data_IF_259510417604
#
_entry.id   IF_259510417604
#
_cell.length_a   1.000
_cell.length_b   1.000
_cell.length_c   1.000
_cell.angle_alpha   90.00
_cell.angle_beta   90.00
_cell.angle_gamma   90.00
#
_symmetry.space_group_name_H-M   'P 1'
#
loop_
_entity.id
_entity.type
_entity.pdbx_description
1 polymer ?
#
# COMPACT_ATOMS: atom_id res chain seq x y z
N UNK A 1 18.46 -29.96 -4.14
CA UNK A 1 17.61 -31.28 -3.21
C UNK A 1 16.62 -30.21 -2.75
N UNK A 2 15.33 -29.72 -3.26
CA UNK A 2 14.71 -28.55 -2.70
C UNK A 2 14.17 -28.91 -2.22
N UNK A 3 14.47 -28.09 -0.80
CA UNK A 3 13.35 -28.70 0.68
C UNK A 3 12.05 -27.86 0.68
N UNK A 4 11.06 -29.13 0.36
CA UNK A 4 9.84 -28.76 0.70
C UNK A 4 9.15 -28.14 2.21
N UNK A 5 9.70 -26.52 2.21
CA UNK A 5 8.55 -26.31 3.22
C UNK A 5 8.21 -25.34 2.60
N UNK A 6 6.46 -25.21 3.57
CA UNK A 6 5.73 -25.41 4.25
C UNK A 6 4.17 -25.01 3.64
N UNK A 7 3.43 -25.43 3.94
CA UNK A 7 1.83 -25.18 3.58
C UNK A 7 1.58 -23.85 4.56
N UNK A 8 2.40 -23.57 5.31
CA UNK A 8 2.25 -22.05 6.08
C UNK A 8 2.09 -21.26 5.19
N UNK A 9 3.66 -21.17 4.31
CA UNK A 9 4.41 -19.97 3.53
C UNK A 9 2.95 -19.56 2.35
N UNK A 10 2.97 -20.67 2.21
CA UNK A 10 1.52 -20.43 0.81
C UNK A 10 -0.04 -19.91 1.36
N UNK A 11 -0.27 -20.39 2.58
CA UNK A 11 -1.22 -19.78 3.06
C UNK A 11 -1.20 -18.59 3.63
N UNK A 12 -0.06 -18.02 3.86
CA UNK A 12 0.66 -16.84 4.35
C UNK A 12 0.32 -16.02 2.51
N UNK A 13 1.29 -16.54 2.20
CA UNK A 13 1.26 -15.72 0.62
C UNK A 13 -0.33 -15.37 0.23
N UNK A 14 -0.93 -16.49 0.13
CA UNK A 14 -2.42 -16.39 -0.42
C UNK A 14 -3.62 -15.30 0.11
N UNK A 15 -3.16 -15.03 1.48
CA UNK A 15 -3.63 -14.44 2.62
C UNK A 15 -3.29 -13.06 1.90
N UNK A 16 -1.81 -12.93 2.52
CA UNK A 16 -1.38 -11.35 1.76
C UNK A 16 -1.71 -10.96 0.74
N UNK A 17 -1.86 -12.11 -0.36
CA UNK A 17 -2.20 -11.30 -1.67
C UNK A 17 -3.59 -10.54 -1.78
N UNK A 18 -4.66 -11.52 -1.03
CA UNK A 18 -5.96 -10.81 -1.08
C UNK A 18 -5.65 -9.53 -0.51
N UNK A 19 -4.87 -9.47 0.77
CA UNK A 19 -4.44 -8.07 1.35
C UNK A 19 -4.07 -7.12 0.68
N UNK A 20 -2.69 -7.00 -0.43
CA UNK A 20 -2.38 -6.54 -1.44
C UNK A 20 -3.70 -6.28 -2.39
N UNK A 21 -4.42 -7.11 -3.02
CA UNK A 21 -4.92 -7.05 -3.99
C UNK A 21 -5.89 -5.58 -3.65
N UNK A 22 -7.03 -5.93 -2.07
CA UNK A 22 -7.43 -5.48 -1.78
C UNK A 22 -7.20 -3.89 -1.70
N UNK A 23 -5.96 -3.54 -0.90
CA UNK A 23 -5.29 -2.38 -0.82
C UNK A 23 -5.32 -1.56 -2.43
N UNK A 24 -4.56 -2.63 -3.65
CA UNK A 24 -5.27 -2.08 -5.29
C UNK A 24 -6.05 -1.46 -5.33
N UNK A 25 -7.09 -2.35 -4.99
CA UNK A 25 -8.75 -1.48 -5.12
C UNK A 25 -8.74 -0.32 -5.19
N UNK A 26 -8.91 -0.56 -3.13
CA UNK A 26 -9.00 0.85 -2.59
C UNK A 26 -7.47 1.80 -2.90
N UNK A 27 -6.50 1.69 -3.47
CA UNK A 27 -5.70 2.60 -4.35
C UNK A 27 -6.63 3.49 -5.09
N UNK A 28 -6.67 2.15 -6.24
CA UNK A 28 -7.65 2.74 -7.42
C UNK A 28 -8.69 4.12 -7.21
N UNK A 29 -9.75 3.41 -6.04
CA UNK A 29 -10.95 3.80 -5.63
C UNK A 29 -10.76 5.59 -5.26
N UNK A 30 -8.87 5.84 -4.02
CA UNK A 30 -8.40 7.06 -3.90
C UNK A 30 -7.70 7.59 -4.72
N UNK A 31 -7.31 7.23 -5.80
CA UNK A 31 -7.13 7.64 -7.09
C UNK A 31 -8.60 8.64 -7.61
N UNK A 32 -9.12 7.76 -7.99
CA UNK A 32 -10.71 8.33 -8.54
C UNK A 32 -11.34 9.81 -7.58
N UNK A 33 -11.06 9.36 -6.20
CA UNK A 33 -10.85 10.90 -5.54
C UNK A 33 -10.16 12.27 -5.73
N UNK A 34 -8.68 11.53 -5.68
CA UNK A 34 -7.66 12.58 -6.15
C UNK A 34 -8.19 13.22 -7.04
N UNK A 35 -8.40 12.77 -8.41
CA UNK A 35 -8.79 13.25 -9.52
C UNK A 35 -9.80 14.48 -9.17
N UNK A 36 -10.86 14.02 -8.75
CA UNK A 36 -12.17 14.84 -8.59
C UNK A 36 -11.05 16.50 -7.56
N UNK A 37 -10.90 16.47 -6.82
CA UNK A 37 -9.97 16.87 -6.03
C UNK A 37 -9.05 18.15 -7.01
N UNK A 38 -8.51 17.49 -7.38
CA UNK A 38 -7.54 18.42 -8.40
C UNK A 38 -8.13 19.10 -9.27
N UNK A 39 -9.37 19.07 -9.67
CA UNK A 39 -10.28 19.75 -10.34
C UNK A 39 -10.49 21.07 -9.32
N UNK A 40 -10.35 20.89 -8.26
CA UNK A 40 -10.48 22.00 -7.28
C UNK A 40 -9.22 23.19 -7.24
N UNK A 41 -8.93 24.08 -8.06
CA UNK A 41 -7.97 25.26 -7.90
C UNK A 41 -7.00 25.34 -6.45
N UNK A 42 -7.53 25.03 -5.05
CA UNK A 42 -7.17 25.46 -4.05
C UNK A 42 -6.27 24.02 -3.15
N UNK A 43 -7.13 22.80 -4.33
CA UNK A 43 -5.98 21.51 -3.80
C UNK A 43 -4.63 21.46 -4.99
N UNK A 44 -5.61 22.12 -6.18
CA UNK A 44 -4.16 21.96 -7.35
C UNK A 44 -2.96 22.25 -7.23
N UNK A 45 -3.33 23.69 -6.61
CA UNK A 45 -2.13 23.90 -6.47
C UNK A 45 -0.89 24.17 -4.92
N UNK A 46 -1.72 23.56 -3.99
CA UNK A 46 -0.99 23.19 -2.67
C UNK A 46 -0.27 22.43 -2.88
N UNK A 47 1.17 22.95 -3.06
CA UNK A 47 2.58 21.24 -2.86
C UNK A 47 2.56 20.57 -1.76
N UNK A 48 2.09 20.02 -1.13
CA UNK A 48 1.70 19.43 0.45
C UNK A 48 0.43 18.37 -0.45
N UNK A 49 -0.29 18.89 -0.93
CA UNK A 49 -1.16 17.72 -2.16
C UNK A 49 -0.47 17.07 -2.86
N UNK A 50 0.43 18.11 -4.17
CA UNK A 50 0.82 16.85 -4.98
C UNK A 50 2.37 16.64 -4.43
N UNK A 51 2.66 16.83 -3.29
CA UNK A 51 3.58 15.47 -2.70
C UNK A 51 2.45 14.10 -2.18
N UNK A 52 1.88 14.87 -1.48
CA UNK A 52 0.95 13.54 -0.79
C UNK A 52 0.47 12.30 -2.27
N UNK A 53 0.16 13.21 -3.60
CA UNK A 53 -0.01 12.42 -4.27
C UNK A 53 0.89 11.47 -5.57
N UNK A 54 2.60 12.41 -5.41
CA UNK A 54 3.12 11.45 -6.09
C UNK A 54 4.18 10.23 -4.60
N UNK A 55 3.83 10.41 -3.75
CA UNK A 55 4.70 9.23 -2.63
C UNK A 55 3.14 8.10 -2.73
N UNK A 56 2.11 8.98 -2.46
CA UNK A 56 0.81 7.77 -2.79
C UNK A 56 0.94 6.79 -4.14
N UNK A 57 1.26 7.36 -5.10
CA UNK A 57 1.34 6.99 -6.81
C UNK A 57 2.71 5.90 -6.90
N UNK A 58 3.79 6.70 -6.21
CA UNK A 58 5.07 5.42 -5.94
C UNK A 58 4.72 4.54 -4.93
N UNK A 59 4.54 4.61 -3.84
CA UNK A 59 3.52 3.60 -2.78
C UNK A 59 2.33 2.19 -3.97
N UNK A 60 2.20 2.72 -4.49
CA UNK A 60 0.80 1.84 -5.20
C UNK A 60 1.83 1.52 -6.40
N UNK A 61 2.19 1.72 -7.20
CA UNK A 61 3.67 1.21 -8.13
C UNK A 61 4.15 0.18 -7.45
N UNK A 62 5.18 0.06 -6.49
CA UNK A 62 5.59 -1.29 -5.52
C UNK A 62 4.59 -1.89 -5.07
N UNK A 63 3.04 -1.80 -4.29
CA UNK A 63 2.03 -2.85 -3.89
C UNK A 63 1.85 -3.33 -5.39
N UNK A 64 1.83 -2.52 -6.53
CA UNK A 64 1.21 -3.80 -7.53
C UNK A 64 2.11 -4.35 -7.89
N UNK A 65 3.44 -4.36 -7.84
CA UNK A 65 4.71 -5.25 -8.45
C UNK A 65 4.55 -6.39 -7.24
N UNK A 66 4.38 -6.09 -6.09
CA UNK A 66 4.09 -7.06 -4.98
C UNK A 66 3.01 -8.22 -5.64
N UNK A 67 1.81 -7.75 -5.47
CA UNK A 67 0.66 -8.40 -6.06
C UNK A 67 1.13 -9.40 -7.07
N UNK A 68 1.66 -9.05 -8.29
CA UNK A 68 2.44 -9.71 -9.32
C UNK A 68 2.99 -10.85 -8.85
N UNK A 69 3.90 -10.39 -7.97
CA UNK A 69 5.07 -11.46 -7.36
C UNK A 69 4.55 -12.20 -6.59
N UNK A 70 3.91 -11.96 -5.61
CA UNK A 70 2.91 -13.31 -5.01
C UNK A 70 2.12 -14.00 -5.51
N UNK A 71 1.45 -13.65 -6.40
CA UNK A 71 1.04 -14.52 -7.44
C UNK A 71 2.05 -15.45 -8.29
N UNK A 72 2.91 -15.26 -8.69
CA UNK A 72 4.01 -16.12 -9.06
C UNK A 72 4.55 -16.94 -8.61
N UNK A 73 4.60 -16.70 -6.81
CA UNK A 73 5.32 -17.73 -6.10
C UNK A 73 4.13 -18.60 -5.56
N UNK A 74 2.66 -17.78 -5.54
CA UNK A 74 1.68 -18.78 -5.05
C UNK A 74 1.51 -20.15 -6.24
N UNK A 75 1.50 -19.46 -7.24
CA UNK A 75 1.02 -20.69 -8.80
C UNK A 75 2.38 -21.88 -9.11
N UNK A 76 4.18 -21.34 -8.57
CA UNK A 76 4.99 -22.27 -8.57
C UNK A 76 5.08 -23.18 -7.69
N UNK A 77 4.76 -22.35 -6.63
CA UNK A 77 5.03 -22.82 -4.83
C UNK A 77 6.28 -22.88 -4.34
N UNK A 78 7.41 -22.36 -5.50
CA UNK A 78 8.74 -21.45 -5.19
C UNK A 78 9.16 -20.52 -4.22
N UNK A 79 8.80 -21.20 -2.43
CA UNK A 79 9.43 -20.44 -1.52
C UNK A 79 10.63 -20.08 -1.41
N UNK A 80 11.92 -19.75 -1.95
CA UNK A 80 13.18 -19.51 -1.82
C UNK A 80 13.25 -18.52 -0.80
N UNK A 81 13.98 -18.82 0.23
CA UNK A 81 14.46 -17.44 1.18
C UNK A 81 14.82 -15.96 0.52
N UNK A 82 16.13 -16.35 -0.80
CA UNK A 82 16.58 -15.55 -1.51
C UNK A 82 15.27 -14.47 -1.72
N UNK A 83 14.11 -15.23 -2.38
CA UNK A 83 13.05 -14.26 -3.39
C UNK A 83 12.23 -13.72 -2.21
N UNK A 84 11.94 -14.71 -0.97
CA UNK A 84 10.94 -14.05 0.11
C UNK A 84 11.59 -12.70 0.41
N UNK A 85 12.47 -12.42 0.53
CA UNK A 85 13.57 -11.36 1.37
C UNK A 85 13.91 -10.50 0.21
N UNK A 86 13.57 -10.55 -1.05
CA UNK A 86 13.29 -9.64 -2.14
C UNK A 86 11.79 -8.85 -2.13
N UNK A 87 10.96 -9.81 -1.86
CA UNK A 87 9.47 -9.40 -2.12
C UNK A 87 9.39 -8.89 -0.68
N UNK A 88 10.29 -8.85 0.72
CA UNK A 88 9.53 -8.05 1.57
C UNK A 88 10.41 -6.52 1.29
N UNK A 89 11.30 -6.80 1.16
CA UNK A 89 12.26 -5.28 0.70
C UNK A 89 11.38 -4.67 -0.31
N UNK A 90 10.63 -4.76 -1.08
CA UNK A 90 9.81 -4.17 -2.06
C UNK A 90 8.64 -3.72 -1.28
N UNK A 91 8.48 -4.92 -0.36
CA UNK A 91 7.10 -4.11 0.39
C UNK A 91 7.43 -3.46 1.57
N UNK A 92 8.59 -3.24 2.48
CA UNK A 92 9.41 -2.33 3.17
C UNK A 92 9.22 -0.95 2.50
N UNK A 93 10.10 -0.67 0.97
CA UNK A 93 9.87 0.17 -0.24
C UNK A 93 8.40 0.85 -0.55
N UNK A 94 7.71 0.33 -0.57
CA UNK A 94 6.51 0.84 -0.06
C UNK A 94 5.75 0.99 0.76
N UNK A 95 6.18 1.00 1.68
CA UNK A 95 5.37 1.09 3.01
C UNK A 95 5.93 2.37 3.49
N UNK A 96 7.43 2.60 3.04
CA UNK A 96 8.15 4.39 3.27
C UNK A 96 7.64 5.04 2.68
N UNK A 97 7.47 4.43 1.50
CA UNK A 97 6.78 6.16 0.54
C UNK A 97 5.28 6.25 1.19
N UNK A 98 4.37 5.40 1.51
CA UNK A 98 3.36 5.58 2.29
C UNK A 98 3.44 6.30 3.25
N UNK A 99 4.55 6.15 4.48
CA UNK A 99 4.58 6.80 5.46
C UNK A 99 4.87 8.34 4.84
N UNK A 100 5.40 8.68 4.09
CA UNK A 100 5.43 9.80 3.45
C UNK A 100 4.24 10.42 2.80
N UNK A 101 3.89 10.19 2.52
CA UNK A 101 2.42 10.01 2.02
C UNK A 101 1.48 10.84 3.19
N UNK A 102 1.64 9.77 4.05
CA UNK A 102 0.41 10.01 5.64
C UNK A 102 0.89 11.43 6.39
N UNK A 103 2.13 11.63 6.51
CA UNK A 103 2.63 12.80 6.42
C UNK A 103 2.34 14.21 6.11
N UNK A 104 2.24 14.20 4.63
CA UNK A 104 1.81 15.52 3.96
C UNK A 104 0.21 15.21 4.12
N UNK A 105 -0.68 14.27 4.18
CA UNK A 105 -2.20 13.93 4.39
C UNK A 105 -2.79 14.39 5.54
N UNK A 106 -1.36 14.40 6.91
CA UNK A 106 -1.88 15.01 7.80
C UNK A 106 -1.72 16.44 7.68
N UNK A 107 -0.57 17.11 7.04
CA UNK A 107 -0.96 18.39 7.03
C UNK A 107 -2.12 19.24 6.07
N UNK A 108 -2.28 18.22 5.28
CA UNK A 108 -3.81 18.61 4.36
C UNK A 108 -4.90 18.62 5.15
N UNK A 109 -4.98 17.56 5.98
CA UNK A 109 -6.04 17.76 6.90
C UNK A 109 -6.25 18.87 8.07
N UNK A 110 -5.20 19.17 8.39
CA UNK A 110 -4.63 20.30 9.18
C UNK A 110 -5.34 21.84 8.34
N UNK A 111 -5.04 21.79 7.50
CA UNK A 111 -4.87 23.27 6.67
C UNK A 111 -6.18 23.48 6.03
N UNK A 112 -7.16 21.97 6.20
CA UNK A 112 -8.63 22.18 4.85
C UNK A 112 -9.72 21.93 6.53
N UNK A 113 -9.07 21.68 7.64
CA UNK A 113 -9.98 20.91 8.89
C UNK A 113 -11.79 22.02 8.66
N UNK A 114 -11.20 23.04 8.50
CA UNK A 114 -12.56 24.45 8.65
C UNK A 114 -13.44 24.74 6.65
N UNK A 115 -12.64 23.74 5.98
CA UNK A 115 -13.28 23.29 4.62
C UNK A 115 -14.27 22.60 4.43
N UNK A 116 -15.40 22.71 4.78
CA UNK A 116 -16.41 21.96 4.18
C UNK A 116 -16.11 21.38 2.61
N UNK A 117 -15.85 19.70 2.63
CA UNK A 117 -15.46 19.23 1.76
C UNK A 117 -15.96 18.04 1.11
N UNK A 118 -16.85 17.51 0.82
CA UNK A 118 -17.17 15.97 0.56
C UNK A 118 -16.09 15.27 0.20
N UNK A 119 -15.40 15.63 -0.66
CA UNK A 119 -14.84 14.44 -1.06
C UNK A 119 -13.38 14.29 -0.47
N UNK A 120 -13.01 15.38 0.03
CA UNK A 120 -11.77 15.57 0.98
C UNK A 120 -12.50 14.54 2.18
N UNK A 121 -13.40 14.68 2.39
CA UNK A 121 -14.18 14.16 3.93
C UNK A 121 -14.12 12.77 3.10
N UNK A 122 -14.32 12.25 2.32
CA UNK A 122 -14.29 10.80 1.78
C UNK A 122 -13.23 10.22 1.78
N UNK A 123 -12.32 11.16 1.03
CA UNK A 123 -10.60 10.90 0.92
C UNK A 123 -10.18 9.97 2.31
N UNK A 124 -10.41 11.29 3.59
CA UNK A 124 -9.79 11.21 4.97
C UNK A 124 -10.47 9.53 5.58
N UNK A 125 -11.88 9.33 5.28
CA UNK A 125 -12.32 7.84 5.00
C UNK A 125 -11.58 6.23 4.93
N UNK A 126 -11.56 6.92 3.49
CA UNK A 126 -10.41 5.85 2.88
C UNK A 126 -8.97 5.81 3.26
N UNK A 127 -8.31 6.71 3.36
CA UNK A 127 -7.17 6.75 4.01
C UNK A 127 -6.68 6.21 4.82
N UNK A 128 -7.78 6.24 5.79
CA UNK A 128 -7.92 5.58 7.50
C UNK A 128 -8.30 4.14 7.18
N UNK A 129 -9.34 3.93 6.46
CA UNK A 129 -9.23 2.03 6.09
C UNK A 129 -7.64 1.24 5.17
N UNK A 130 -7.28 2.47 4.45
CA UNK A 130 -5.85 2.12 3.68
C UNK A 130 -5.17 2.01 4.87
N UNK A 131 -4.63 2.05 5.63
CA UNK A 131 -3.96 2.83 6.66
C UNK A 131 -4.09 1.02 7.27
N UNK A 132 -5.12 0.97 7.80
CA UNK A 132 -5.65 -0.08 8.51
C UNK A 132 -5.10 -1.56 7.81
N UNK A 133 -5.41 -1.44 6.71
CA UNK A 133 -4.79 -2.94 5.67
C UNK A 133 -2.99 -2.79 5.89
N UNK A 134 -2.45 -1.56 5.85
CA UNK A 134 -1.08 -1.69 5.39
C UNK A 134 -0.87 -2.00 6.80
N UNK A 135 -0.97 -1.85 8.14
CA UNK A 135 -0.74 -2.07 9.20
C UNK A 135 -0.94 -3.84 9.25
N UNK A 136 -1.91 -4.49 8.54
CA UNK A 136 -1.96 -5.67 8.99
C UNK A 136 -1.21 -5.94 7.69
N UNK A 137 -0.84 -5.79 6.52
CA UNK A 137 0.17 -6.44 5.96
C UNK A 137 1.41 -6.49 6.46
N UNK A 138 1.67 -5.49 7.32
CA UNK A 138 3.08 -5.11 7.97
C UNK A 138 3.20 -6.33 9.01
N UNK A 139 2.41 -6.63 10.05
CA UNK A 139 2.73 -7.64 10.47
C UNK A 139 2.30 -9.33 9.84
N UNK A 140 1.59 -9.50 9.38
CA UNK A 140 1.52 -10.78 8.24
C UNK A 140 2.90 -11.04 7.78
N UNK A 141 3.70 -9.55 7.41
CA UNK A 141 5.12 -10.04 7.01
C UNK A 141 6.20 -10.66 7.88
N UNK A 142 6.04 -10.19 9.17
CA UNK A 142 6.27 -11.03 10.54
C UNK A 142 6.44 -13.07 10.76
N UNK A 143 5.35 -13.20 9.96
CA UNK A 143 5.14 -14.35 9.79
C UNK A 143 5.75 -15.33 9.07
N UNK A 144 6.54 -14.75 8.19
CA UNK A 144 8.00 -15.39 7.35
C UNK A 144 8.67 -15.33 7.87
N UNK A 145 8.76 -16.00 8.59
CA UNK A 145 10.22 -16.98 9.40
C UNK A 145 11.60 -17.41 8.38
N UNK A 146 12.31 -16.19 7.77
CA UNK A 146 13.19 -16.14 7.28
C UNK A 146 14.50 -16.53 8.13
N UNK A 147 15.48 -17.00 7.74
CA UNK A 147 16.67 -17.42 8.26
C UNK A 147 17.53 -16.11 8.38
N UNK A 148 17.63 -15.59 9.61
CA UNK A 148 18.77 -14.33 9.54
C UNK A 148 19.99 -14.75 8.82
#
# INVERSE_FOLDING_TARGET
>A
MYTFISNSQDKISKYLFNLISNLNESGKFINGIIDELLMVNKFNKNGHFLKFINHFNSGNFFMLKCEGYLKCLIDSKFYDPPLLTYFINEINMSLDKFSKCFVYFDTIKINYKAVANEDLDKLIKEINNFIGILKVIKDILKLYNLPS
#
